data_IF_652608248447
#
_entry.id   IF_652608248447
#
_cell.length_a   1.000
_cell.length_b   1.000
_cell.length_c   1.000
_cell.angle_alpha   90.00
_cell.angle_beta   90.00
_cell.angle_gamma   90.00
#
_symmetry.space_group_name_H-M   'P 1'
#
loop_
_entity.id
_entity.type
_entity.pdbx_description
1 polymer ?
#
# COMPACT_ATOMS: atom_id res chain seq x y z
N UNK A 1 61.42 15.45 10.83
CA UNK A 1 61.05 15.13 12.46
C UNK A 1 60.10 14.10 12.14
N UNK A 2 60.54 12.73 12.88
CA UNK A 2 59.54 11.37 13.00
C UNK A 2 58.60 11.62 13.62
N UNK A 3 57.44 10.94 13.70
CA UNK A 3 55.94 10.37 14.03
C UNK A 3 56.80 9.79 15.18
N UNK A 4 55.12 9.28 16.19
CA UNK A 4 54.27 8.28 15.86
C UNK A 4 52.39 8.22 16.45
N UNK A 5 52.15 7.47 16.54
CA UNK A 5 50.70 6.74 16.93
C UNK A 5 50.73 6.52 18.20
N UNK A 6 49.23 6.03 18.58
CA UNK A 6 48.44 5.44 19.45
C UNK A 6 48.37 6.09 21.23
N UNK A 7 47.38 5.86 21.83
CA UNK A 7 46.82 4.44 22.11
C UNK A 7 45.41 4.75 22.98
N UNK A 8 44.19 3.99 23.02
CA UNK A 8 43.01 3.40 24.19
C UNK A 8 43.51 3.82 25.69
N UNK A 9 42.43 4.18 26.14
CA UNK A 9 41.56 3.07 27.08
C UNK A 9 40.26 4.01 27.95
N UNK A 10 39.37 3.90 28.27
CA UNK A 10 38.83 3.31 29.32
C UNK A 10 37.42 4.28 30.36
N UNK A 11 36.34 4.17 30.39
CA UNK A 11 35.96 4.32 31.63
C UNK A 11 34.36 4.69 31.13
N UNK A 12 33.45 4.41 31.68
CA UNK A 12 31.89 4.39 31.96
C UNK A 12 31.77 5.73 32.58
N UNK A 13 30.41 6.01 33.28
CA UNK A 13 28.60 5.47 32.75
C UNK A 13 27.92 6.46 32.12
N UNK A 14 26.67 5.56 31.59
CA UNK A 14 25.21 6.63 31.43
C UNK A 14 24.79 6.61 33.17
N UNK A 15 23.67 7.83 33.21
CA UNK A 15 22.71 7.73 34.16
C UNK A 15 21.68 7.37 33.90
N UNK A 16 21.21 6.61 34.05
CA UNK A 16 20.06 5.48 34.17
C UNK A 16 19.05 6.63 34.74
N UNK A 17 17.34 6.42 34.16
CA UNK A 17 16.95 6.57 35.38
C UNK A 17 15.21 7.72 35.38
N UNK A 18 14.76 7.92 34.52
CA UNK A 18 13.18 8.13 34.31
C UNK A 18 12.26 7.14 34.32
N UNK A 19 11.72 6.72 35.29
CA UNK A 19 10.66 5.92 35.69
C UNK A 19 9.62 5.86 35.13
N UNK A 20 8.47 5.81 34.73
CA UNK A 20 7.38 6.15 34.41
C UNK A 20 6.58 6.36 34.80
N UNK A 21 6.66 6.14 36.53
CA UNK A 21 5.69 6.83 37.64
C UNK A 21 6.63 8.42 37.80
N UNK A 22 7.30 9.22 36.85
CA UNK A 22 7.48 10.93 37.84
C UNK A 22 6.22 11.41 36.51
N UNK A 23 5.96 10.89 35.64
CA UNK A 23 4.60 11.71 34.82
C UNK A 23 3.29 11.66 35.25
N UNK A 24 2.96 10.64 36.28
CA UNK A 24 2.02 10.21 36.54
C UNK A 24 1.41 11.22 38.07
N UNK A 25 2.92 11.38 38.71
CA UNK A 25 2.58 12.08 40.03
C UNK A 25 2.33 13.54 39.56
N UNK A 26 2.96 14.23 38.36
CA UNK A 26 2.39 16.07 38.00
C UNK A 26 1.41 15.74 37.18
N UNK A 27 0.19 14.73 37.01
CA UNK A 27 -0.72 15.33 36.52
C UNK A 27 -1.29 14.73 37.71
N UNK A 28 -1.29 14.02 38.70
CA UNK A 28 -2.71 13.88 40.14
C UNK A 28 -2.08 14.91 40.63
N UNK A 29 -0.88 15.92 40.93
CA UNK A 29 -0.77 17.33 41.52
C UNK A 29 -1.60 18.23 40.93
N UNK A 30 -1.66 18.88 39.97
CA UNK A 30 -2.82 19.56 38.97
C UNK A 30 -4.29 19.06 39.36
N UNK A 31 -4.25 17.93 38.99
CA UNK A 31 -5.98 17.87 39.22
C UNK A 31 -6.34 17.72 40.81
N UNK A 32 -5.74 17.55 42.13
CA UNK A 32 -6.17 17.85 43.42
C UNK A 32 -6.33 19.52 43.32
N UNK A 33 -5.30 20.47 43.34
CA UNK A 33 -5.12 21.57 43.27
C UNK A 33 -6.98 22.65 42.37
N UNK A 34 -7.00 21.74 41.94
CA UNK A 34 -8.12 22.48 41.05
C UNK A 34 -9.66 21.66 41.91
N UNK A 35 -9.58 20.48 42.13
CA UNK A 35 -11.05 20.05 43.15
C UNK A 35 -10.58 20.83 44.60
N UNK A 36 -9.55 20.81 45.19
CA UNK A 36 -8.97 21.60 46.22
C UNK A 36 -9.99 23.01 46.09
N UNK A 37 -9.91 23.83 44.82
CA UNK A 37 -10.37 25.37 44.41
C UNK A 37 -11.73 25.33 45.00
N UNK A 38 -12.27 24.10 44.18
CA UNK A 38 -14.00 24.40 44.09
C UNK A 38 -15.14 23.87 45.39
N UNK A 39 -14.19 22.92 46.36
CA UNK A 39 -14.63 22.44 47.17
C UNK A 39 -14.48 23.49 48.74
N UNK A 40 -13.84 24.73 48.42
CA UNK A 40 -13.28 25.61 49.47
C UNK A 40 -14.42 26.87 49.16
N UNK A 41 -15.16 26.40 48.79
CA UNK A 41 -16.51 27.90 48.43
C UNK A 41 -17.54 28.05 48.75
N UNK A 42 -18.20 26.58 49.69
CA UNK A 42 -19.43 26.77 50.74
C UNK A 42 -19.56 26.59 52.04
N UNK A 43 -18.95 28.00 52.75
CA UNK A 43 -19.60 27.33 53.95
C UNK A 43 -18.96 29.15 54.56
N UNK A 44 -20.24 30.42 54.30
CA UNK A 44 -20.47 31.50 55.31
C UNK A 44 -21.89 31.91 54.96
N UNK A 45 -22.89 32.46 55.83
CA UNK A 45 -23.93 32.78 56.10
C UNK A 45 -24.26 34.33 55.76
N UNK A 46 -25.11 34.65 54.57
CA UNK A 46 -26.09 35.97 55.19
C UNK A 46 -27.62 36.15 53.63
N UNK A 47 -28.29 36.42 54.28
CA UNK A 47 -29.11 36.17 53.49
C UNK A 47 -29.74 37.94 52.33
N UNK A 48 -31.16 37.79 51.90
CA UNK A 48 -30.71 37.75 49.96
C UNK A 48 -31.13 39.02 49.82
N UNK A 49 -30.43 38.89 48.01
CA UNK A 49 -31.21 39.99 47.34
C UNK A 49 -30.37 39.79 45.78
N UNK A 50 -31.18 39.18 44.86
CA UNK A 50 -31.24 39.71 43.85
C UNK A 50 -29.79 39.36 42.84
N UNK A 51 -28.84 38.98 41.98
CA UNK A 51 -29.36 38.74 40.75
C UNK A 51 -28.42 37.59 40.06
N UNK A 52 -29.27 36.11 39.82
CA UNK A 52 -28.54 35.63 39.13
C UNK A 52 -27.97 36.01 37.91
N UNK A 53 -26.75 36.41 37.62
CA UNK A 53 -26.31 36.60 36.47
C UNK A 53 -25.96 35.34 35.51
N UNK A 54 -26.58 35.12 34.32
CA UNK A 54 -26.34 34.11 33.62
C UNK A 54 -24.86 34.02 32.85
N UNK A 55 -24.91 32.99 32.77
CA UNK A 55 -22.74 32.34 32.44
C UNK A 55 -22.87 33.12 31.02
N UNK A 56 -23.56 33.16 30.28
CA UNK A 56 -23.27 34.53 29.31
C UNK A 56 -22.82 36.53 29.92
N UNK A 57 -23.26 36.97 30.71
CA UNK A 57 -22.80 37.95 31.40
C UNK A 57 -21.28 37.87 32.27
N UNK A 58 -21.08 36.32 32.55
CA UNK A 58 -19.70 36.15 33.20
C UNK A 58 -18.62 36.44 32.26
N UNK A 59 -19.11 35.46 30.88
CA UNK A 59 -18.20 35.40 29.53
C UNK A 59 -17.95 37.02 28.89
N UNK A 60 -18.66 37.48 29.08
CA UNK A 60 -18.82 39.54 28.78
C UNK A 60 -17.58 39.78 29.86
N UNK A 61 -17.12 39.74 30.85
CA UNK A 61 -16.32 40.43 31.68
C UNK A 61 -14.87 39.90 31.66
N UNK A 62 -14.56 38.74 31.08
CA UNK A 62 -13.19 38.02 30.57
C UNK A 62 -12.98 37.44 29.00
N UNK A 63 -12.86 38.78 28.36
CA UNK A 63 -12.53 38.67 27.49
C UNK A 63 -11.22 37.38 26.68
N UNK A 64 -10.19 37.42 27.54
CA UNK A 64 -9.25 36.63 27.38
C UNK A 64 -9.86 35.35 27.50
N UNK A 65 -10.49 34.58 28.79
CA UNK A 65 -11.01 33.50 28.74
C UNK A 65 -12.16 32.98 27.44
N UNK A 66 -13.05 33.85 27.15
CA UNK A 66 -13.85 33.43 26.06
C UNK A 66 -13.16 33.15 24.59
N UNK A 67 -11.89 33.61 24.29
CA UNK A 67 -11.15 33.47 23.00
C UNK A 67 -9.91 31.82 23.41
N UNK A 68 -9.82 31.50 24.49
CA UNK A 68 -9.29 30.54 25.33
C UNK A 68 -10.22 29.54 25.30
N UNK A 69 -11.69 29.90 25.57
CA UNK A 69 -12.59 28.43 25.45
C UNK A 69 -13.35 28.46 24.08
N UNK A 70 -13.05 29.24 23.46
CA UNK A 70 -13.66 29.18 22.00
C UNK A 70 -12.44 29.03 21.13
N UNK A 71 -11.33 28.84 20.90
CA UNK A 71 -10.22 28.27 20.34
C UNK A 71 -9.97 26.51 20.72
N UNK A 72 -10.59 26.14 21.79
CA UNK A 72 -10.49 24.79 22.00
C UNK A 72 -11.44 24.02 21.85
N UNK A 73 -12.99 24.49 21.56
CA UNK A 73 -13.99 23.92 21.10
C UNK A 73 -14.73 23.82 19.95
N UNK A 74 -13.47 24.12 18.21
CA UNK A 74 -14.29 24.34 17.65
C UNK A 74 -13.09 23.32 16.78
N UNK A 75 -12.35 22.75 17.16
CA UNK A 75 -11.50 22.17 16.30
C UNK A 75 -11.48 20.61 16.21
N UNK A 76 -12.64 20.11 16.05
CA UNK A 76 -13.57 18.74 16.41
C UNK A 76 -13.31 18.17 14.06
N UNK A 77 -12.51 19.11 13.38
CA UNK A 77 -12.67 18.60 12.53
C UNK A 77 -11.26 18.00 11.85
N UNK A 78 -10.85 17.11 10.47
CA UNK A 78 -9.62 17.35 9.57
C UNK A 78 -8.98 18.37 9.64
N UNK A 79 -7.43 18.27 10.51
CA UNK A 79 -6.87 19.57 10.70
C UNK A 79 -5.11 19.47 9.83
N UNK A 80 -5.09 18.27 9.02
CA UNK A 80 -3.63 17.94 8.71
C UNK A 80 -3.58 18.92 7.96
N UNK A 81 -4.14 19.28 6.67
CA UNK A 81 -3.23 20.39 6.04
C UNK A 81 -3.00 22.08 7.10
N UNK A 82 -3.63 22.25 8.01
CA UNK A 82 -3.36 23.10 8.80
C UNK A 82 -2.16 23.06 9.47
N UNK A 83 -2.09 21.82 10.13
CA UNK A 83 -0.53 20.88 10.52
C UNK A 83 0.52 21.26 9.89
N UNK A 84 0.49 20.60 8.43
CA UNK A 84 1.83 20.45 7.37
C UNK A 84 1.76 21.37 7.15
N UNK A 85 1.14 22.61 7.04
CA UNK A 85 1.23 24.03 6.26
C UNK A 85 2.34 24.17 6.16
N UNK A 86 3.65 24.16 7.15
CA UNK A 86 4.93 24.61 7.12
C UNK A 86 5.82 23.12 6.63
N UNK A 87 5.52 22.17 6.37
CA UNK A 87 6.10 21.12 6.03
C UNK A 87 6.45 20.17 4.85
N UNK A 88 5.33 20.55 4.10
CA UNK A 88 5.66 20.85 2.30
C UNK A 88 5.29 22.13 1.63
N UNK A 89 5.97 22.10 0.55
CA UNK A 89 6.06 23.51 -0.50
C UNK A 89 4.48 23.32 -0.93
N UNK A 90 3.96 24.14 -0.60
CA UNK A 90 2.43 24.59 -1.25
C UNK A 90 2.00 25.04 -2.29
N UNK A 91 1.41 24.01 -3.29
CA UNK A 91 1.30 24.77 -4.69
C UNK A 91 -0.62 26.10 -4.42
N UNK A 92 -0.47 26.22 -5.66
CA UNK A 92 -1.83 27.31 -5.71
C UNK A 92 -2.58 26.56 -6.04
N UNK A 93 -2.49 25.29 -6.64
CA UNK A 93 -3.46 24.52 -6.73
C UNK A 93 -3.57 23.10 -5.65
N UNK A 94 -3.87 23.07 -4.54
CA UNK A 94 -4.07 21.84 -3.54
C UNK A 94 -5.16 21.57 -2.99
N UNK A 95 -5.69 20.52 -2.55
CA UNK A 95 -6.36 19.82 -2.05
C UNK A 95 -6.94 20.66 -0.95
N UNK A 96 -7.80 20.88 -1.12
CA UNK A 96 -9.14 20.73 0.21
C UNK A 96 -9.39 20.18 1.36
N UNK A 97 -9.65 20.24 2.63
CA UNK A 97 -10.04 19.52 3.75
C UNK A 97 -10.95 18.39 3.09
N UNK A 98 -11.86 18.83 2.63
CA UNK A 98 -12.62 17.40 1.99
C UNK A 98 -11.55 16.34 0.84
N UNK A 99 -10.69 16.76 -0.05
CA UNK A 99 -9.85 15.83 -0.70
C UNK A 99 -8.66 15.02 0.51
N UNK A 100 -8.87 15.90 1.30
CA UNK A 100 -7.99 15.36 2.88
C UNK A 100 -8.72 14.36 3.50
N UNK A 101 -10.06 14.65 3.73
CA UNK A 101 -10.77 13.50 4.39
C UNK A 101 -10.94 12.67 3.35
N UNK A 102 -11.27 12.56 2.37
CA UNK A 102 -11.55 11.40 1.19
C UNK A 102 -10.28 10.63 1.42
N UNK A 103 -9.35 11.18 1.48
CA UNK A 103 -7.98 9.96 1.56
C UNK A 103 -7.24 9.61 2.52
N UNK A 104 -7.87 10.22 3.92
CA UNK A 104 -8.24 9.32 5.05
C UNK A 104 -8.77 8.08 4.95
N UNK A 105 -10.08 8.23 4.17
CA UNK A 105 -11.49 7.45 4.21
C UNK A 105 -10.97 6.43 3.67
N UNK A 106 -10.18 6.24 2.26
CA UNK A 106 -9.52 5.37 1.08
C UNK A 106 -8.74 4.41 2.55
N UNK A 107 -7.75 5.41 3.08
CA UNK A 107 -6.51 4.62 3.86
C UNK A 107 -7.31 3.51 4.74
N UNK A 108 -7.99 4.37 5.38
CA UNK A 108 -8.92 3.01 6.44
C UNK A 108 -9.73 2.01 5.79
N UNK A 109 -10.27 2.21 4.37
CA UNK A 109 -10.84 0.96 3.85
C UNK A 109 -9.54 -0.05 3.20
N UNK A 110 -8.03 0.71 3.07
CA UNK A 110 -7.36 -0.10 2.95
C UNK A 110 -6.29 -0.63 3.99
N UNK A 111 -6.38 -0.06 4.82
CA UNK A 111 -6.10 -0.99 6.57
C UNK A 111 -7.11 -1.98 6.90
N UNK A 112 -8.01 -1.45 6.87
CA UNK A 112 -9.74 -2.58 7.25
C UNK A 112 -9.45 -3.74 6.18
N UNK A 113 -9.23 -3.84 4.54
CA UNK A 113 -9.19 -4.66 3.54
C UNK A 113 -7.68 -5.56 4.11
N UNK A 114 -6.19 -4.61 4.67
CA UNK A 114 -5.02 -5.15 4.94
C UNK A 114 -5.45 -6.74 6.49
N UNK A 115 -6.07 -5.74 7.18
CA UNK A 115 -6.58 -6.93 8.36
C UNK A 115 -7.15 -8.16 8.11
N UNK A 116 -8.11 -7.93 7.19
CA UNK A 116 -9.31 -9.25 6.54
C UNK A 116 -8.22 -9.89 6.03
N UNK A 117 -7.35 -9.56 4.71
CA UNK A 117 -6.49 -10.52 4.20
C UNK A 117 -5.45 -10.83 5.19
N UNK A 118 -4.82 -10.22 5.56
CA UNK A 118 -3.81 -11.38 6.58
C UNK A 118 -4.96 -11.75 7.97
N UNK A 119 -5.66 -11.49 8.26
CA UNK A 119 -6.47 -12.66 9.06
C UNK A 119 -7.08 -13.86 8.09
N UNK A 120 -7.15 -14.03 7.35
CA UNK A 120 -7.97 -14.69 6.52
C UNK A 120 -6.17 -15.84 5.75
N UNK A 121 -5.48 -15.33 6.13
CA UNK A 121 -4.11 -15.76 5.78
C UNK A 121 -4.38 -16.65 6.73
N UNK A 122 -4.24 -16.44 8.04
CA UNK A 122 -4.19 -17.33 9.28
C UNK A 122 -4.86 -18.85 9.14
N UNK A 123 -6.26 -18.69 8.55
CA UNK A 123 -7.06 -19.72 7.97
C UNK A 123 -5.84 -20.91 6.96
N UNK A 124 -5.34 -21.04 6.60
CA UNK A 124 -4.72 -21.44 5.09
C UNK A 124 -3.15 -22.14 5.49
N UNK A 125 -2.81 -23.42 5.70
CA UNK A 125 -1.81 -23.82 5.76
C UNK A 125 -0.37 -22.61 4.76
N UNK A 126 0.95 -23.08 5.19
CA UNK A 126 1.60 -21.99 4.83
C UNK A 126 2.15 -21.73 3.19
N UNK A 127 2.29 -22.67 2.77
CA UNK A 127 2.45 -23.40 1.45
C UNK A 127 1.29 -22.34 0.38
N UNK A 128 0.04 -22.30 1.14
CA UNK A 128 -1.30 -21.13 0.49
C UNK A 128 -1.39 -19.91 0.54
N UNK A 129 -0.21 -19.37 1.22
CA UNK A 129 -0.84 -18.18 1.84
C UNK A 129 -0.27 -17.06 0.80
N UNK A 130 0.57 -17.73 0.03
CA UNK A 130 1.21 -16.42 -1.05
C UNK A 130 0.30 -15.61 -1.62
N UNK A 131 -0.91 -15.67 -2.19
CA UNK A 131 -1.55 -14.76 -2.57
C UNK A 131 -2.01 -13.93 -1.56
N UNK A 132 -2.09 -14.41 -0.52
CA UNK A 132 -2.90 -13.43 0.82
C UNK A 132 -1.65 -12.82 1.26
N UNK A 133 -0.93 -12.76 1.17
CA UNK A 133 0.13 -12.19 1.47
C UNK A 133 0.95 -10.90 0.29
N UNK A 134 0.72 -11.31 -0.98
CA UNK A 134 0.86 -10.83 -2.03
C UNK A 134 -0.56 -9.64 -1.56
N UNK A 135 -1.37 -9.89 -1.84
CA UNK A 135 -2.72 -8.64 -1.40
C UNK A 135 -2.85 -8.27 -0.45
N UNK A 136 -2.75 -8.39 0.98
CA UNK A 136 -2.31 -8.17 1.73
C UNK A 136 -1.34 -6.84 2.09
N UNK A 137 -0.23 -6.97 1.19
CA UNK A 137 1.32 -6.26 1.12
C UNK A 137 0.60 -4.64 0.22
N UNK A 138 0.24 -5.20 -1.09
CA UNK A 138 -0.26 -4.20 -1.80
C UNK A 138 -1.71 -3.52 -0.89
N UNK A 139 -2.73 -3.72 -0.08
CA UNK A 139 -3.99 -2.74 0.46
C UNK A 139 -2.85 -2.37 1.65
N UNK A 140 -1.84 -2.70 2.37
CA UNK A 140 -0.96 -2.34 3.30
C UNK A 140 -0.19 -0.75 2.91
N UNK A 141 0.53 -1.36 1.74
CA UNK A 141 1.07 -0.54 0.92
C UNK A 141 0.60 0.85 0.51
N UNK A 142 -0.67 0.77 0.19
CA UNK A 142 -1.84 1.62 -0.30
C UNK A 142 -2.21 2.20 1.14
N UNK A 143 -2.59 1.25 1.85
CA UNK A 143 -2.87 2.16 3.21
C UNK A 143 -2.32 3.00 3.80
N UNK A 144 -0.54 2.77 3.92
CA UNK A 144 0.72 4.04 4.41
C UNK A 144 0.39 5.20 3.23
N UNK A 145 0.52 5.28 1.95
CA UNK A 145 0.28 5.74 0.82
C UNK A 145 -0.81 6.69 1.01
N UNK A 146 -1.89 6.38 1.15
CA UNK A 146 -3.24 6.87 1.32
C UNK A 146 -3.13 8.31 2.66
N UNK A 147 -2.76 7.58 3.65
CA UNK A 147 -2.54 8.03 4.93
C UNK A 147 -1.73 9.36 4.70
N UNK A 148 -0.41 9.16 4.00
CA UNK A 148 0.56 10.32 3.36
C UNK A 148 -0.28 11.49 2.54
N UNK A 149 -0.88 10.97 1.80
CA UNK A 149 -1.54 12.11 1.28
C UNK A 149 -2.72 12.22 1.87
N UNK A 150 -3.83 12.10 2.24
CA UNK A 150 -4.09 12.28 3.63
C UNK A 150 -4.10 13.62 4.32
N UNK A 151 -2.63 13.02 4.78
CA UNK A 151 -1.97 14.48 5.57
C UNK A 151 -1.20 15.36 5.02
N UNK A 152 -1.12 15.47 3.41
CA UNK A 152 -0.84 16.55 2.83
C UNK A 152 0.56 16.67 2.68
N UNK A 153 1.07 15.20 2.99
CA UNK A 153 2.52 14.85 2.59
C UNK A 153 3.01 14.21 1.27
N UNK A 154 4.03 14.18 0.92
CA UNK A 154 4.83 13.62 -0.04
C UNK A 154 4.26 13.94 -1.27
N UNK A 155 4.34 15.15 -1.42
CA UNK A 155 3.74 16.21 -2.90
C UNK A 155 5.06 16.61 -2.85
N UNK A 156 4.89 17.38 -4.21
CA UNK A 156 5.65 18.61 -5.10
C UNK A 156 4.69 19.58 -5.66
N UNK A 157 5.04 21.06 -5.70
CA UNK A 157 4.19 22.24 -6.63
C UNK A 157 4.72 21.62 -8.31
N UNK A 158 4.41 21.55 -9.15
CA UNK A 158 4.88 21.73 -10.44
C UNK A 158 3.88 22.64 -11.22
N UNK A 159 5.13 23.76 -11.95
CA UNK A 159 4.23 24.52 -12.59
C UNK A 159 3.14 24.33 -14.05
N UNK A 160 1.84 24.58 -13.38
CA UNK A 160 1.03 24.05 -14.72
C UNK A 160 1.23 24.73 -16.16
N UNK A 161 1.45 23.84 -17.09
CA UNK A 161 1.27 23.82 -18.29
C UNK A 161 0.48 24.71 -19.02
N UNK A 162 -1.14 24.58 -18.92
CA UNK A 162 -2.27 24.47 -19.31
C UNK A 162 -2.83 25.66 -18.45
N UNK A 163 -2.80 26.56 -18.14
CA UNK A 163 -3.33 27.77 -17.79
C UNK A 163 -5.11 28.16 -18.11
N UNK A 164 -6.10 27.87 -17.40
CA UNK A 164 -7.30 27.91 -17.52
C UNK A 164 -7.88 29.14 -16.63
N UNK A 165 -9.02 29.95 -17.72
CA UNK A 165 -9.64 31.12 -16.70
C UNK A 165 -10.58 30.92 -16.54
N UNK A 166 -10.97 29.94 -16.51
CA UNK A 166 -12.90 29.75 -16.30
C UNK A 166 -13.65 28.38 -15.49
N UNK A 167 -12.71 28.26 -14.70
CA UNK A 167 -13.18 27.11 -13.50
C UNK A 167 -12.00 27.13 -12.39
N UNK A 168 -12.44 26.03 -11.26
CA UNK A 168 -11.44 25.70 -10.42
C UNK A 168 -10.10 25.79 -10.20
N UNK A 169 -9.56 25.91 -11.36
CA UNK A 169 -8.17 25.42 -11.93
C UNK A 169 -7.66 26.96 -12.36
N UNK A 170 -8.72 28.27 -11.87
CA UNK A 170 -8.03 29.74 -12.32
C UNK A 170 -6.76 30.25 -11.53
N UNK A 171 -6.06 30.80 -12.29
CA UNK A 171 -4.86 31.56 -12.10
C UNK A 171 -3.82 30.62 -11.49
N UNK A 172 -3.76 28.98 -12.35
CA UNK A 172 -2.66 28.21 -11.68
C UNK A 172 -0.74 28.78 -11.88
N UNK A 173 -0.26 29.22 -10.67
CA UNK A 173 1.45 29.10 -11.15
C UNK A 173 1.74 27.40 -11.10
N UNK A 174 1.19 27.36 -9.49
CA UNK A 174 1.79 25.79 -9.77
C UNK A 174 0.35 24.90 -9.08
N UNK A 175 0.45 23.61 -9.67
CA UNK A 175 -0.33 22.41 -8.87
C UNK A 175 0.35 21.77 -8.66
N UNK A 176 0.07 20.73 -7.16
CA UNK A 176 -0.21 20.31 -6.22
C UNK A 176 0.29 18.38 -6.81
N UNK A 177 1.56 17.88 -6.91
CA UNK A 177 1.34 16.55 -7.54
C UNK A 177 1.64 15.84 -6.40
N UNK A 178 1.06 14.41 -5.73
CA UNK A 178 1.37 13.55 -5.02
C UNK A 178 2.21 12.51 -5.64
N UNK A 179 3.81 12.39 -5.64
CA UNK A 179 4.50 11.44 -5.93
C UNK A 179 4.23 10.26 -5.21
N UNK A 180 4.02 10.48 -4.12
CA UNK A 180 3.77 9.26 -3.23
C UNK A 180 2.67 8.23 -4.01
N UNK A 181 1.93 9.06 -4.55
CA UNK A 181 1.08 8.28 -5.35
C UNK A 181 1.73 6.55 -6.43
N UNK A 182 2.30 7.60 -7.05
CA UNK A 182 3.39 6.69 -7.54
C UNK A 182 4.20 5.65 -7.40
N UNK A 183 4.94 5.78 -6.04
CA UNK A 183 5.36 4.97 -5.22
C UNK A 183 4.42 4.29 -4.19
N UNK A 184 3.92 3.93 -4.42
CA UNK A 184 2.51 3.17 -4.05
C UNK A 184 2.35 2.64 -5.13
N UNK A 185 2.41 2.80 -6.42
CA UNK A 185 1.99 2.30 -7.82
C UNK A 185 2.89 1.37 -8.23
N UNK A 186 4.69 1.88 -8.22
CA UNK A 186 5.71 0.97 -8.08
C UNK A 186 5.40 -0.08 -7.29
N UNK A 187 5.34 0.18 -6.34
CA UNK A 187 5.16 -1.04 -5.43
C UNK A 187 3.80 -1.98 -5.65
N UNK A 188 2.98 -2.04 -5.80
CA UNK A 188 1.31 -2.68 -6.00
C UNK A 188 1.34 -2.71 -7.39
N UNK A 189 1.15 -2.26 -8.31
CA UNK A 189 1.42 -2.39 -9.82
C UNK A 189 1.81 -3.72 -10.12
N UNK A 190 3.54 -4.33 -9.83
CA UNK A 190 4.09 -4.97 -10.16
C UNK A 190 3.33 -6.08 -9.20
N UNK A 191 3.26 -5.96 -7.81
CA UNK A 191 2.49 -7.29 -7.01
C UNK A 191 1.19 -7.49 -7.45
N UNK A 192 -0.24 -6.79 -8.20
CA UNK A 192 -1.34 -7.10 -8.58
C UNK A 192 -1.21 -7.63 -9.82
N UNK A 193 0.09 -7.21 -10.76
CA UNK A 193 0.42 -7.97 -12.47
C UNK A 193 0.60 -9.64 -11.55
N UNK A 194 1.73 -9.57 -10.70
CA UNK A 194 2.18 -10.96 -10.33
C UNK A 194 0.94 -11.60 -10.12
N UNK A 195 0.01 -11.23 -9.04
CA UNK A 195 -0.94 -12.25 -9.25
C UNK A 195 -1.48 -12.70 -9.81
N UNK A 196 -1.93 -12.02 -11.01
CA UNK A 196 -2.53 -12.56 -11.99
C UNK A 196 -1.42 -13.41 -13.25
N UNK A 197 -0.16 -12.99 -12.89
CA UNK A 197 0.81 -14.14 -14.16
C UNK A 197 0.49 -15.16 -13.30
N UNK A 198 0.99 -15.24 -11.97
CA UNK A 198 0.80 -16.57 -10.82
C UNK A 198 -0.07 -17.17 -11.36
N UNK A 199 -1.82 -16.91 -11.06
CA UNK A 199 -2.79 -17.56 -11.54
C UNK A 199 -3.03 -18.05 -12.66
N UNK A 200 -2.27 -17.22 -13.76
CA UNK A 200 -1.91 -17.99 -14.89
C UNK A 200 -0.94 -19.42 -15.06
N UNK A 201 -0.29 -19.03 -13.79
CA UNK A 201 1.20 -20.25 -14.46
C UNK A 201 2.31 -19.96 -15.38
N UNK A 202 2.39 -18.50 -15.46
CA UNK A 202 3.35 -18.23 -16.41
C UNK A 202 4.63 -18.62 -15.97
N UNK A 203 5.89 -18.71 -17.31
CA UNK A 203 6.96 -18.65 -16.99
C UNK A 203 7.65 -17.57 -16.39
N UNK A 204 8.30 -17.91 -15.13
CA UNK A 204 8.91 -16.28 -14.58
C UNK A 204 9.87 -15.46 -15.87
N UNK A 205 10.40 -16.02 -16.90
CA UNK A 205 11.13 -14.88 -17.91
C UNK A 205 10.01 -13.65 -18.00
N UNK A 206 8.95 -13.95 -19.00
CA UNK A 206 7.40 -13.34 -19.09
C UNK A 206 7.31 -12.72 -17.99
N UNK A 207 7.01 -13.46 -16.53
CA UNK A 207 6.55 -12.55 -15.73
C UNK A 207 7.78 -11.39 -15.47
N UNK A 208 8.72 -11.56 -15.21
CA UNK A 208 9.22 -10.68 -15.32
C UNK A 208 9.72 -9.53 -16.07
N UNK A 209 9.31 -9.66 -17.38
CA UNK A 209 9.54 -8.96 -18.44
C UNK A 209 8.29 -8.06 -18.60
N UNK A 210 7.08 -8.56 -17.97
CA UNK A 210 5.73 -7.52 -17.90
C UNK A 210 5.86 -6.99 -16.31
N UNK A 211 6.68 -7.70 -15.40
CA UNK A 211 6.77 -6.74 -14.47
C UNK A 211 8.12 -5.47 -14.85
N UNK A 212 8.73 -5.65 -15.79
CA UNK A 212 9.54 -4.32 -15.87
C UNK A 212 8.69 -3.30 -17.07
N UNK A 213 7.97 -3.89 -17.80
CA UNK A 213 7.09 -3.34 -18.59
C UNK A 213 6.56 -1.99 -17.29
N UNK A 214 6.12 -2.96 -16.71
CA UNK A 214 5.12 -2.04 -15.60
C UNK A 214 5.24 -0.96 -15.00
N UNK A 215 6.67 -1.65 -14.25
CA UNK A 215 7.85 -0.49 -14.04
C UNK A 215 8.28 0.85 -14.73
N UNK A 216 8.07 0.80 -15.68
CA UNK A 216 8.68 1.42 -17.37
C UNK A 216 7.45 2.44 -17.14
N UNK A 217 6.38 1.91 -16.96
CA UNK A 217 5.10 2.67 -17.05
C UNK A 217 4.98 3.41 -15.94
N UNK A 218 4.95 2.68 -15.24
CA UNK A 218 4.97 3.46 -13.30
C UNK A 218 6.03 5.04 -13.25
N UNK A 219 7.36 4.45 -13.87
CA UNK A 219 8.47 5.76 -13.47
C UNK A 219 8.61 6.61 -14.76
N UNK A 220 8.08 6.10 -15.92
CA UNK A 220 7.66 7.20 -17.03
C UNK A 220 6.69 8.33 -16.45
N UNK A 221 5.37 7.48 -15.96
CA UNK A 221 4.29 8.39 -15.70
C UNK A 221 4.40 9.28 -14.53
N UNK A 222 5.24 8.73 -13.87
CA UNK A 222 6.00 10.43 -12.69
C UNK A 222 6.86 11.25 -13.06
N UNK A 223 7.86 10.87 -13.68
CA UNK A 223 8.52 11.56 -14.91
C UNK A 223 7.85 12.51 -15.31
N UNK A 224 6.68 11.71 -16.06
CA UNK A 224 5.51 13.43 -16.77
C UNK A 224 5.35 13.85 -15.79
N UNK A 225 4.69 13.59 -14.95
CA UNK A 225 3.80 14.25 -13.96
C UNK A 225 4.46 14.82 -13.64
N UNK A 226 5.80 15.31 -12.85
CA UNK A 226 7.06 15.97 -12.59
C UNK A 226 7.61 16.84 -13.46
N UNK A 227 7.01 16.93 -14.93
CA UNK A 227 7.59 17.70 -16.08
C UNK A 227 6.53 18.72 -16.32
N UNK A 228 7.22 20.19 -16.07
CA UNK A 228 5.68 21.38 -16.57
C UNK A 228 6.13 21.58 -17.90
N UNK A 229 6.96 21.33 -18.50
CA UNK A 229 7.37 21.14 -20.70
C UNK A 229 5.76 20.25 -21.19
N UNK A 230 5.52 20.32 -22.01
CA UNK A 230 4.76 19.16 -23.40
C UNK A 230 5.91 18.18 -23.32
N UNK A 231 7.10 18.35 -22.78
CA UNK A 231 7.89 16.66 -23.05
C UNK A 231 6.94 15.99 -22.10
N UNK A 232 6.46 16.35 -21.21
CA UNK A 232 5.32 15.13 -20.05
C UNK A 232 4.49 14.50 -21.12
N UNK A 233 4.32 15.01 -22.41
CA UNK A 233 3.33 13.99 -23.20
C UNK A 233 4.54 13.11 -23.75
N UNK A 234 5.53 12.93 -24.50
CA UNK A 234 6.49 12.09 -24.34
C UNK A 234 6.42 10.88 -23.70
N UNK A 235 6.64 11.13 -22.42
CA UNK A 235 6.86 10.09 -20.88
C UNK A 235 5.76 9.26 -21.07
N UNK A 236 3.97 9.99 -21.29
CA UNK A 236 2.69 9.75 -21.33
C UNK A 236 2.95 8.66 -22.55
N UNK A 237 3.38 8.60 -23.73
CA UNK A 237 3.48 7.95 -25.15
C UNK A 237 4.42 7.13 -24.30
N UNK A 238 5.52 6.88 -23.80
CA UNK A 238 6.33 5.51 -23.64
C UNK A 238 5.52 4.74 -22.58
N UNK A 239 4.84 5.67 -21.61
CA UNK A 239 4.37 4.61 -20.26
C UNK A 239 3.17 3.90 -21.34
N UNK A 240 2.57 4.87 -22.00
CA UNK A 240 1.10 4.08 -22.64
C UNK A 240 1.52 2.37 -23.58
N UNK A 241 2.73 2.41 -24.05
CA UNK A 241 3.56 1.24 -25.22
C UNK A 241 4.08 0.51 -24.06
N UNK A 242 4.51 0.66 -22.39
CA UNK A 242 4.59 -0.04 -22.30
C UNK A 242 3.32 -0.98 -21.63
N UNK A 243 2.58 0.16 -21.27
CA UNK A 243 1.09 -0.39 -20.87
C UNK A 243 0.48 -1.64 -21.60
N UNK A 244 0.51 -1.26 -23.11
CA UNK A 244 -0.07 -1.83 -24.11
C UNK A 244 1.05 -3.16 -23.77
N UNK A 245 2.11 -3.20 -23.75
CA UNK A 245 2.98 -4.76 -23.27
C UNK A 245 2.43 -5.57 -22.39
N UNK A 246 2.20 -4.45 -21.13
CA UNK A 246 1.34 -5.36 -19.78
C UNK A 246 -0.18 -6.10 -20.51
N UNK A 247 -0.72 -5.34 -21.22
CA UNK A 247 -2.02 -5.63 -21.53
C UNK A 247 -2.01 -7.25 -22.85
N UNK A 248 -0.95 -6.97 -23.33
CA UNK A 248 -0.49 -8.32 -24.00
C UNK A 248 -0.51 -9.22 -23.40
N UNK A 249 0.64 -9.08 -22.84
CA UNK A 249 0.96 -9.82 -21.55
C UNK A 249 -0.16 -10.95 -21.07
N UNK A 250 -1.20 -9.86 -20.14
CA UNK A 250 -2.04 -10.62 -19.63
C UNK A 250 -3.27 -11.30 -20.28
N UNK A 251 -3.82 -10.43 -22.19
CA UNK A 251 -4.62 -11.09 -23.07
C UNK A 251 -4.15 -12.36 -24.28
N UNK A 252 -2.85 -11.80 -24.05
CA UNK A 252 -2.48 -13.00 -24.97
C UNK A 252 -1.61 -14.44 -24.18
N UNK A 253 -0.56 -13.66 -23.24
CA UNK A 253 0.23 -15.14 -22.73
C UNK A 253 -1.12 -15.78 -21.57
N UNK A 254 -0.95 -14.47 -20.56
CA UNK A 254 -2.03 -15.09 -19.49
C UNK A 254 -3.09 -15.93 -20.06
N UNK A 255 -4.04 -15.42 -20.99
CA UNK A 255 -5.41 -16.05 -21.40
C UNK A 255 -4.76 -17.42 -22.20
N UNK A 256 -3.79 -18.04 -22.88
CA UNK A 256 -3.64 -18.96 -23.68
C UNK A 256 -3.03 -19.67 -22.16
N UNK A 257 -1.90 -19.32 -21.12
CA UNK A 257 -1.96 -20.26 -20.11
C UNK A 257 -3.03 -20.37 -19.30
N UNK A 258 -3.28 -19.70 -19.12
CA UNK A 258 -4.56 -19.63 -18.06
C UNK A 258 -5.55 -21.09 -18.29
N UNK A 259 -6.19 -20.91 -19.77
CA UNK A 259 -6.87 -21.92 -20.81
C UNK A 259 -6.19 -23.25 -21.01
N UNK A 260 -4.82 -23.39 -20.70
CA UNK A 260 -4.23 -24.44 -20.94
C UNK A 260 -4.61 -25.64 -19.35
N UNK A 261 -4.67 -24.94 -18.47
CA UNK A 261 -4.81 -24.80 -16.70
C UNK A 261 -6.17 -25.71 -16.96
N UNK A 262 -7.00 -24.38 -17.19
CA UNK A 262 -8.78 -25.33 -17.56
C UNK A 262 -9.48 -24.38 -15.77
N UNK A 263 -10.50 -24.71 -16.08
CA UNK A 263 -11.35 -24.28 -14.87
C UNK A 263 -11.80 -23.74 -14.02
N UNK A 264 -11.76 -23.77 -12.91
CA UNK A 264 -11.47 -22.46 -11.94
C UNK A 264 -10.27 -21.54 -11.82
N UNK A 265 -8.66 -22.60 -12.59
CA UNK A 265 -7.93 -21.57 -12.31
C UNK A 265 -8.16 -20.16 -13.79
N UNK A 266 -8.82 -20.93 -14.58
CA UNK A 266 -8.93 -20.05 -16.05
C UNK A 266 -10.54 -18.83 -15.61
N UNK A 267 -11.28 -19.49 -14.94
CA UNK A 267 -12.33 -18.15 -14.60
C UNK A 267 -11.90 -17.51 -13.52
N UNK A 268 -10.91 -17.74 -12.79
CA UNK A 268 -10.62 -16.71 -11.87
C UNK A 268 -9.83 -15.74 -12.70
N UNK A 269 -8.40 -15.99 -13.08
CA UNK A 269 -8.06 -15.65 -14.24
C UNK A 269 -8.69 -14.61 -15.27
N UNK A 270 -9.53 -15.08 -15.63
CA UNK A 270 -10.37 -14.19 -16.71
C UNK A 270 -11.42 -12.89 -15.98
N UNK A 271 -11.90 -13.32 -14.79
CA UNK A 271 -13.03 -12.55 -14.25
C UNK A 271 -11.37 -11.33 -13.18
N UNK A 272 -10.21 -11.83 -12.76
CA UNK A 272 -9.59 -10.93 -12.19
C UNK A 272 -8.96 -10.22 -13.32
N UNK A 273 -8.59 -10.97 -14.18
CA UNK A 273 -8.18 -9.64 -15.54
C UNK A 273 -8.82 -8.73 -16.40
N UNK A 274 -10.23 -9.43 -16.37
CA UNK A 274 -10.99 -8.09 -17.11
C UNK A 274 -11.58 -6.98 -16.18
N UNK A 275 -11.53 -7.11 -14.81
CA UNK A 275 -11.89 -6.05 -13.82
C UNK A 275 -10.44 -5.48 -14.31
N UNK A 276 -9.37 -5.90 -14.11
CA UNK A 276 -7.62 -5.17 -14.27
C UNK A 276 -7.82 -4.58 -15.49
N UNK A 277 -7.46 -5.26 -16.01
CA UNK A 277 -7.75 -4.37 -17.88
C UNK A 277 -8.56 -3.06 -18.16
N UNK A 278 -10.10 -3.26 -17.19
CA UNK A 278 -10.68 -2.14 -17.66
C UNK A 278 -10.50 -1.18 -16.68
N UNK A 279 -10.26 -1.97 -15.34
CA UNK A 279 -9.92 0.06 -14.71
C UNK A 279 -8.64 0.54 -14.76
N UNK A 280 -7.33 -0.40 -14.91
CA UNK A 280 -5.86 0.37 -15.85
C UNK A 280 -6.32 0.93 -16.95
N UNK A 281 -6.93 0.56 -18.08
CA UNK A 281 -7.45 1.33 -18.80
C UNK A 281 -7.81 3.23 -18.38
N UNK A 282 -8.42 3.07 -17.52
CA UNK A 282 -8.97 4.18 -16.61
C UNK A 282 -7.46 5.76 -16.11
N UNK A 283 -6.92 5.02 -15.40
CA UNK A 283 -5.85 5.41 -15.25
C UNK A 283 -4.64 6.58 -15.89
N UNK A 284 -4.95 6.09 -17.26
CA UNK A 284 -3.44 6.87 -17.94
C UNK A 284 -4.86 8.01 -18.60
N UNK A 285 -6.04 8.29 -18.97
CA UNK A 285 -7.08 8.49 -18.91
C UNK A 285 -7.24 9.97 -17.46
N UNK A 286 -7.32 8.98 -16.40
CA UNK A 286 -6.62 10.23 -15.74
C UNK A 286 -6.08 11.04 -15.53
N UNK A 287 -4.64 10.42 -15.68
CA UNK A 287 -3.45 11.07 -15.69
C UNK A 287 -3.57 11.93 -16.70
N UNK A 288 -4.33 12.11 -18.08
CA UNK A 288 -4.32 12.84 -18.92
C UNK A 288 -5.27 13.71 -18.89
N UNK A 289 -6.40 13.99 -18.15
CA UNK A 289 -7.30 15.05 -17.77
C UNK A 289 -6.47 15.53 -16.50
N UNK A 290 -5.58 15.01 -15.48
CA UNK A 290 -5.61 15.61 -13.71
C UNK A 290 -4.14 16.15 -14.61
N UNK A 291 -2.96 15.43 -14.01
CA UNK A 291 -1.73 16.31 -14.06
C UNK A 291 -1.08 15.95 -15.77
N UNK A 292 -1.43 15.81 -16.47
CA UNK A 292 -1.14 16.08 -18.25
C UNK A 292 -1.49 17.16 -18.40
N UNK A 293 -2.99 17.48 -18.55
CA UNK A 293 -3.76 18.02 -19.11
C UNK A 293 -4.58 19.46 -18.25
N UNK A 294 -4.30 19.20 -17.15
CA UNK A 294 -4.90 20.46 -15.75
C UNK A 294 -5.98 20.52 -16.14
N UNK A 295 -7.24 19.60 -16.35
CA UNK A 295 -8.69 19.91 -16.41
C UNK A 295 -9.35 20.09 -15.20
N UNK A 296 -8.95 19.10 -14.61
CA UNK A 296 -9.60 18.75 -13.76
C UNK A 296 -8.92 19.16 -12.04
N UNK A 297 -9.79 19.37 -10.95
CA UNK A 297 -8.89 19.99 -9.51
C UNK A 297 -8.74 18.91 -9.13
N UNK A 298 -7.41 19.18 -8.22
CA UNK A 298 -6.71 17.91 -7.58
C UNK A 298 -7.44 17.23 -6.59
N UNK A 299 -8.68 17.86 -5.58
CA UNK A 299 -9.99 17.10 -5.02
C UNK A 299 -10.27 16.05 -5.77
N UNK A 300 -10.66 16.45 -7.12
CA UNK A 300 -11.74 15.29 -8.08
C UNK A 300 -10.74 14.27 -8.52
N UNK A 301 -9.30 14.69 -9.23
CA UNK A 301 -8.54 13.57 -9.31
C UNK A 301 -8.64 12.76 -7.90
N UNK A 302 -8.38 13.33 -6.70
CA UNK A 302 -7.80 12.54 -5.27
C UNK A 302 -9.00 11.29 -5.44
N UNK A 303 -10.55 11.67 -5.46
CA UNK A 303 -11.80 11.33 -6.11
C UNK A 303 -11.78 10.30 -6.87
N UNK A 304 -10.93 10.10 -8.21
CA UNK A 304 -11.26 9.49 -9.12
C UNK A 304 -10.23 8.58 -8.82
N UNK A 305 -9.07 8.81 -8.64
CA UNK A 305 -8.23 7.24 -8.09
C UNK A 305 -8.33 6.69 -6.99
N UNK A 306 -8.88 7.39 -5.94
CA UNK A 306 -9.51 6.89 -4.79
C UNK A 306 -10.59 5.32 -4.81
N UNK A 307 -11.44 5.71 -6.17
CA UNK A 307 -12.53 5.13 -6.54
C UNK A 307 -11.52 3.76 -7.30
N UNK A 308 -11.03 4.47 -8.47
CA UNK A 308 -10.05 3.34 -8.77
C UNK A 308 -9.26 2.38 -8.26
N UNK A 309 -8.39 2.72 -7.27
CA UNK A 309 -7.41 1.87 -6.19
C UNK A 309 -8.57 1.36 -4.93
N UNK A 310 -9.97 1.57 -4.88
CA UNK A 310 -10.60 0.95 -3.70
C UNK A 310 -11.46 -0.59 -4.64
N UNK A 311 -11.25 -0.16 -6.31
CA UNK A 311 -11.42 -0.80 -6.71
C UNK A 311 -10.74 -2.53 -7.01
N UNK A 312 -9.44 -1.82 -7.83
CA UNK A 312 -7.78 -2.13 -8.02
C UNK A 312 -7.44 -3.12 -7.32
N UNK A 313 -7.58 -2.53 -5.89
CA UNK A 313 -6.56 -3.19 -4.76
C UNK A 313 -7.64 -4.10 -3.49
N UNK A 314 -8.24 -3.93 -2.80
CA UNK A 314 -9.36 -4.48 -2.09
C UNK A 314 -10.34 -5.33 -2.53
N UNK A 315 -11.32 -4.69 -4.45
CA UNK A 315 -12.18 -4.94 -4.64
C UNK A 315 -11.43 -6.25 -5.76
N UNK A 316 -10.23 -5.92 -6.31
CA UNK A 316 -9.49 -7.23 -6.58
C UNK A 316 -8.89 -8.00 -6.17
N UNK A 317 -8.30 -7.55 -4.53
CA UNK A 317 -7.98 -8.84 -3.71
C UNK A 317 -9.38 -9.25 -2.96
N UNK A 318 -10.59 -9.28 -2.88
CA UNK A 318 -11.79 -10.23 -2.83
C UNK A 318 -11.40 -11.17 -3.81
N UNK A 319 -11.83 -10.52 -4.87
CA UNK A 319 -12.19 -11.17 -5.70
C UNK A 319 -11.25 -12.45 -6.20
N UNK A 320 -10.14 -11.96 -6.08
CA UNK A 320 -9.03 -13.15 -6.69
C UNK A 320 -9.13 -14.35 -5.28
N UNK A 321 -8.52 -13.89 -4.49
CA UNK A 321 -8.90 -14.53 -3.35
C UNK A 321 -10.63 -15.78 -2.96
N UNK A 322 -11.51 -15.04 -3.30
CA UNK A 322 -12.39 -15.92 -3.55
C UNK A 322 -12.59 -17.11 -4.74
N UNK A 323 -11.79 -16.89 -5.49
CA UNK A 323 -11.15 -16.85 -6.38
C UNK A 323 -10.35 -18.22 -6.35
N UNK A 324 -9.59 -18.11 -5.48
CA UNK A 324 -8.52 -19.54 -5.03
C UNK A 324 -8.65 -20.55 -3.95
N UNK A 325 -10.17 -19.94 -3.69
CA UNK A 325 -10.64 -20.94 -2.82
C UNK A 325 -10.09 -21.90 -2.95
N UNK A 326 -10.59 -22.49 -4.29
CA UNK A 326 -10.68 -23.96 -4.35
C UNK A 326 -9.37 -24.23 -5.90
N UNK A 327 -8.17 -23.88 -5.67
CA UNK A 327 -7.41 -23.71 -6.48
C UNK A 327 -6.27 -23.97 -5.56
N UNK A 328 -5.39 -25.15 -5.55
CA UNK A 328 -4.37 -25.79 -5.03
C UNK A 328 -3.20 -25.15 -5.90
N UNK A 329 -2.25 -24.41 -4.77
CA UNK A 329 -1.13 -23.71 -5.12
C UNK A 329 -0.08 -24.72 -6.17
N UNK A 330 -0.06 -25.92 -6.13
CA UNK A 330 0.81 -26.78 -6.60
C UNK A 330 0.09 -26.93 -7.84
N UNK A 331 -0.90 -27.12 -8.16
CA UNK A 331 -1.63 -26.80 -9.41
C UNK A 331 -1.41 -26.05 -10.57
N UNK A 332 -0.62 -24.63 -9.92
CA UNK A 332 0.21 -23.64 -10.86
C UNK A 332 1.58 -23.65 -10.98
N UNK A 333 2.34 -24.86 -10.60
CA UNK A 333 3.73 -25.03 -10.41
C UNK A 333 4.12 -24.54 -9.50
N UNK A 334 3.68 -24.02 -8.34
CA UNK A 334 4.10 -22.89 -7.37
C UNK A 334 4.53 -24.19 -6.19
N UNK A 335 5.61 -24.70 -6.33
CA UNK A 335 6.41 -25.57 -5.26
C UNK A 335 6.64 -25.26 -3.51
N UNK A 336 6.27 -24.35 -3.23
CA UNK A 336 6.53 -23.94 -2.01
C UNK A 336 7.03 -25.37 -0.40
N UNK A 337 8.00 -24.84 0.02
CA UNK A 337 8.40 -25.73 0.51
C UNK A 337 8.64 -25.47 1.92
N UNK A 338 7.68 -26.41 3.17
CA UNK A 338 7.36 -26.39 4.19
C UNK A 338 8.46 -26.36 5.40
N UNK A 339 8.46 -26.26 6.42
CA UNK A 339 9.69 -27.08 6.95
C UNK A 339 9.89 -28.00 7.30
N UNK A 340 10.38 -29.04 7.02
CA UNK A 340 10.29 -30.08 7.85
C UNK A 340 9.74 -31.54 6.65
N UNK A 341 9.78 -31.29 5.49
CA UNK A 341 9.26 -31.92 3.98
C UNK A 341 10.96 -32.70 3.83
N UNK A 342 11.21 -34.02 3.90
CA UNK A 342 12.12 -34.34 3.17
C UNK A 342 12.39 -34.05 1.80
N UNK A 343 14.05 -34.10 0.98
CA UNK A 343 13.88 -34.32 -0.32
C UNK A 343 13.03 -35.60 -0.86
N UNK A 344 12.22 -35.07 -1.43
CA UNK A 344 11.52 -36.18 -2.64
C UNK A 344 12.68 -36.87 -3.31
N UNK A 345 13.03 -37.54 -3.42
CA UNK A 345 13.89 -38.49 -3.91
C UNK A 345 12.33 -39.21 -5.09
N UNK A 346 12.46 -38.48 -6.35
CA UNK A 346 11.55 -39.45 -7.31
C UNK A 346 12.31 -40.80 -7.43
N UNK A 347 11.19 -41.40 -8.05
CA UNK A 347 12.03 -43.03 -8.18
C UNK A 347 13.08 -42.61 -9.32
N UNK A 348 14.05 -43.25 -8.12
CA UNK A 348 15.23 -43.93 -9.06
C UNK A 348 14.75 -44.99 -9.88
N UNK A 349 14.94 -44.35 -11.38
CA UNK A 349 14.70 -45.10 -12.67
C UNK A 349 15.23 -46.74 -12.24
N UNK A 350 14.21 -47.87 -11.68
CA UNK A 350 14.41 -49.04 -12.01
C UNK A 350 15.02 -49.78 -12.58
N UNK A 351 16.70 -49.31 -12.95
CA UNK A 351 17.13 -50.30 -14.35
C UNK A 351 17.61 -51.96 -13.65
N UNK A 352 15.99 -52.59 -13.83
CA UNK A 352 15.45 -53.91 -13.95
C UNK A 352 17.13 -54.77 -14.61
N UNK A 353 18.31 -54.27 -13.98
CA UNK A 353 19.35 -55.78 -14.31
C UNK A 353 18.54 -56.72 -13.54
N UNK A 354 17.97 -57.75 -14.03
CA UNK A 354 18.34 -59.39 -13.80
C UNK A 354 19.41 -59.78 -14.07
N UNK A 355 19.87 -59.78 -12.59
CA UNK A 355 21.22 -60.79 -12.85
C UNK A 355 20.60 -61.85 -11.65
N UNK A 356 20.08 -63.04 -12.77
CA UNK A 356 20.15 -64.12 -12.03
C UNK A 356 21.15 -65.03 -11.27
N UNK A 357 20.61 -65.07 -10.30
CA UNK A 357 21.58 -65.92 -9.29
C UNK A 357 20.90 -67.60 -9.37
N UNK A 358 22.25 -68.32 -10.25
CA UNK A 358 22.04 -69.81 -10.13
C UNK A 358 23.22 -69.99 -9.89
N UNK A 359 24.01 -70.85 -8.65
CA UNK A 359 23.57 -71.74 -8.03
C UNK A 359 24.62 -73.00 -8.92
N UNK A 360 25.33 -73.48 -8.15
CA UNK A 360 26.47 -74.50 -8.70
C UNK A 360 25.81 -75.63 -9.00
N UNK A 361 26.07 -76.25 -9.60
CA UNK A 361 26.04 -77.98 -9.22
C UNK A 361 26.50 -78.79 -10.71
N UNK A 362 27.88 -79.30 -10.58
CA UNK A 362 28.18 -80.32 -11.19
C UNK A 362 27.92 -81.50 -12.28
N UNK A 363 28.73 -81.25 -13.15
CA UNK A 363 29.27 -83.29 -13.94
C UNK A 363 28.55 -83.00 -15.16
N UNK A 364 29.41 -83.44 -16.03
CA UNK A 364 28.80 -84.67 -17.29
C UNK A 364 29.34 -83.89 -19.30
N UNK A 365 30.13 -84.20 -19.27
CA UNK A 365 30.68 -84.92 -20.76
C UNK A 365 30.07 -84.01 -21.81
N UNK A 366 31.03 -84.25 -23.06
CA UNK A 366 30.95 -83.57 -24.18
C UNK A 366 29.82 -85.09 -24.97
N UNK A 367 29.32 -85.30 -26.28
CA UNK A 367 30.91 -84.58 -27.43
C UNK A 367 30.16 -83.84 -28.42
N UNK A 368 31.06 -83.49 -29.91
CA UNK A 368 31.38 -83.26 -31.08
C UNK A 368 29.93 -83.57 -31.98
N UNK A 369 29.75 -83.05 -32.82
CA UNK A 369 29.36 -83.02 -34.17
C UNK A 369 28.10 -82.85 -34.75
N UNK A 370 27.88 -82.32 -35.83
CA UNK A 370 26.87 -82.69 -37.45
C UNK A 370 26.04 -81.75 -37.48
N UNK A 371 25.61 -80.89 -38.01
CA UNK A 371 26.05 -81.04 -39.72
C UNK A 371 26.15 -79.40 -40.18
#
# INVERSE_FOLDING_TARGET
>A
MCPPRYSTLAGEPLPLGLSADGVRLRCRARFCSAIASILKGRHSSQSPSTTVKTASQILNQHPILSSRIGLDATMSGNQALNTNSKVAQHADLAISVRGSDWYFAVSAIMGFSTIIFMGMSFTKRESHRLFHYITTSITFVACIAYFTMGADLGQVPIQVEFPRSYDAVSAAGTREIFYVRYIDWAITTPLLLLDLLLTAGLPWPTILMALLADEIMIVTGLVGALTSSSYKWAYWVFGMFAFFYVIYALVIDGRKHAAALGGSVQTTFQRCGVLTIFLWFLYPIAWGVAEGGNLIHPDSEAIMYGILDVLAKPGFGFLLLWGHRDIDPAALGLHIREPGQTKYHGPSGEHGGQHGHLGAGRDGAGPSNGV
#
